data_IF_374260728534
#
_entry.id   IF_374260728534
#
_cell.length_a   1.000
_cell.length_b   1.000
_cell.length_c   1.000
_cell.angle_alpha   90.00
_cell.angle_beta   90.00
_cell.angle_gamma   90.00
#
_symmetry.space_group_name_H-M   'P 1'
#
loop_
_entity.id
_entity.type
_entity.pdbx_description
1 polymer ?
#
# COMPACT_ATOMS: atom_id res chain seq x y z
N UNK A 1 13.85 3.07 -11.71
CA UNK A 1 13.02 2.45 -11.24
C UNK A 1 12.11 1.98 -12.52
N UNK A 2 11.62 1.95 -13.81
CA UNK A 2 10.91 1.53 -14.76
C UNK A 2 11.45 0.00 -15.09
N UNK A 3 12.60 0.05 -14.98
CA UNK A 3 13.11 -0.92 -15.98
C UNK A 3 13.57 -1.99 -14.73
N UNK A 4 13.84 -1.45 -13.80
CA UNK A 4 13.74 -2.60 -12.41
C UNK A 4 12.56 -3.22 -12.18
N UNK A 5 11.74 -2.45 -12.18
CA UNK A 5 9.67 -3.51 -11.79
C UNK A 5 10.27 -4.36 -13.02
N UNK A 6 10.09 -4.50 -14.14
CA UNK A 6 9.74 -5.14 -14.91
C UNK A 6 10.75 -6.12 -15.09
N UNK A 7 12.58 -5.99 -14.66
CA UNK A 7 13.40 -7.39 -14.54
C UNK A 7 12.80 -8.01 -13.36
N UNK A 8 12.38 -7.33 -12.51
CA UNK A 8 12.19 -7.68 -10.67
C UNK A 8 10.51 -9.14 -11.00
N UNK A 9 9.61 -8.82 -12.27
CA UNK A 9 8.72 -9.73 -12.31
C UNK A 9 9.09 -10.60 -13.23
N UNK A 10 10.46 -10.73 -14.15
CA UNK A 10 10.99 -11.36 -15.00
C UNK A 10 11.68 -12.70 -13.89
N UNK A 11 12.17 -12.39 -13.11
CA UNK A 11 12.81 -13.04 -11.99
C UNK A 11 11.79 -13.66 -11.25
N UNK A 12 11.24 -13.00 -11.00
CA UNK A 12 10.02 -13.83 -9.97
C UNK A 12 9.26 -14.85 -10.67
N UNK A 13 9.23 -14.64 -11.98
CA UNK A 13 8.47 -15.52 -12.75
C UNK A 13 9.58 -16.59 -13.38
N UNK A 14 10.08 -16.54 -13.47
CA UNK A 14 11.61 -17.28 -13.98
C UNK A 14 12.14 -18.13 -12.41
N UNK A 15 12.00 -17.83 -11.39
CA UNK A 15 12.33 -18.85 -10.02
C UNK A 15 10.91 -19.42 -9.69
N UNK A 16 9.72 -18.71 -10.28
CA UNK A 16 8.46 -19.52 -9.70
C UNK A 16 8.40 -18.90 -8.41
N UNK A 17 8.71 -17.61 -7.61
CA UNK A 17 8.51 -17.26 -6.32
C UNK A 17 8.08 -16.14 -6.12
N UNK A 18 7.57 -15.82 -5.44
CA UNK A 18 6.94 -14.28 -5.02
C UNK A 18 7.62 -13.39 -4.74
N UNK A 19 8.26 -12.25 -5.20
CA UNK A 19 8.57 -11.02 -4.26
C UNK A 19 7.85 -10.31 -4.11
N UNK A 20 8.13 -10.08 -3.22
CA UNK A 20 7.53 -8.60 -2.03
C UNK A 20 9.21 -7.43 -2.21
N UNK A 21 8.40 -6.25 -2.83
CA UNK A 21 9.21 -5.27 -2.43
C UNK A 21 8.28 -4.08 -1.94
N UNK A 22 9.48 -2.84 -1.35
CA UNK A 22 9.00 -1.74 -0.56
C UNK A 22 9.49 -0.94 -1.34
N UNK A 23 8.77 0.39 -1.20
CA UNK A 23 9.24 1.40 -2.19
C UNK A 23 8.51 2.81 -1.28
N UNK A 24 9.15 3.66 -1.15
CA UNK A 24 8.71 5.04 -1.14
C UNK A 24 7.54 5.28 -1.76
N UNK A 25 6.52 6.51 -1.92
CA UNK A 25 6.01 7.27 -2.85
C UNK A 25 6.54 8.41 -3.06
N UNK A 26 7.09 8.39 -4.09
CA UNK A 26 7.78 9.71 -4.58
C UNK A 26 6.93 11.02 -4.96
N UNK A 27 5.84 10.78 -5.76
CA UNK A 27 5.06 11.54 -5.88
C UNK A 27 3.75 12.18 -5.07
N UNK A 28 3.98 11.31 -3.86
CA UNK A 28 2.74 11.45 -2.57
C UNK A 28 2.78 12.71 -2.41
N UNK A 29 1.56 13.47 -2.15
CA UNK A 29 1.37 14.38 -1.37
C UNK A 29 -0.08 14.75 -0.40
N UNK A 30 1.00 14.98 1.02
CA UNK A 30 0.06 14.67 2.31
C UNK A 30 -1.06 15.65 2.30
N UNK A 31 -1.53 16.90 1.46
CA UNK A 31 -2.19 17.90 1.48
C UNK A 31 -2.74 17.89 0.67
N UNK A 32 -3.17 17.10 -0.15
CA UNK A 32 -4.39 16.33 -1.02
C UNK A 32 -5.53 16.42 -0.54
N UNK A 33 -6.47 16.57 -1.09
CA UNK A 33 -7.90 16.39 -0.48
C UNK A 33 -7.86 14.95 0.34
N UNK A 34 -7.91 13.91 -0.66
CA UNK A 34 -7.75 12.93 -0.21
C UNK A 34 -6.44 12.54 -0.18
N UNK A 35 -5.62 12.03 1.64
CA UNK A 35 -4.10 11.79 1.10
C UNK A 35 -4.07 10.19 1.37
N UNK A 36 -4.74 9.56 0.64
CA UNK A 36 -4.78 7.85 0.44
C UNK A 36 -3.93 7.86 -0.83
N UNK A 37 -2.57 7.12 -0.47
CA UNK A 37 -1.70 6.48 -1.52
C UNK A 37 -2.69 5.74 -2.92
N UNK A 38 -2.10 6.23 -3.87
CA UNK A 38 -2.84 5.64 -5.22
C UNK A 38 -1.27 5.32 -6.14
N UNK A 39 -1.78 4.81 -7.24
CA UNK A 39 -1.39 3.56 -8.21
C UNK A 39 -0.05 4.93 -8.71
N UNK A 40 -0.32 6.44 -8.42
CA UNK A 40 0.12 6.99 -9.70
C UNK A 40 1.36 7.99 -8.52
N UNK A 41 1.20 8.00 -7.67
CA UNK A 41 2.03 8.16 -6.43
C UNK A 41 3.13 7.39 -6.89
N UNK A 42 3.35 5.86 -6.98
CA UNK A 42 4.62 5.50 -7.81
C UNK A 42 5.65 6.06 -8.34
N UNK A 43 4.83 6.61 -9.50
CA UNK A 43 5.50 7.39 -10.78
C UNK A 43 5.90 6.29 -11.09
N UNK A 44 7.21 6.16 -11.80
CA UNK A 44 8.50 5.74 -12.40
C UNK A 44 7.78 5.02 -14.10
N UNK A 45 7.00 5.85 -14.86
CA UNK A 45 6.43 6.07 -15.99
C UNK A 45 5.21 5.35 -16.28
N UNK A 46 5.00 5.15 -14.98
CA UNK A 46 3.75 3.76 -14.93
C UNK A 46 4.11 2.20 -14.50
N UNK A 47 5.38 1.90 -14.33
CA UNK A 47 5.89 0.77 -14.25
C UNK A 47 5.23 -0.08 -13.33
N UNK A 48 5.24 0.09 -12.16
CA UNK A 48 4.29 -0.16 -11.27
C UNK A 48 2.96 -0.42 -11.42
N UNK A 49 2.08 -0.04 -11.77
CA UNK A 49 1.21 -0.26 -12.41
C UNK A 49 0.79 -0.81 -13.49
N UNK A 50 1.46 -1.12 -14.11
CA UNK A 50 1.68 -2.13 -15.51
C UNK A 50 2.13 -3.63 -15.35
N UNK A 51 3.32 -3.53 -14.47
CA UNK A 51 3.99 -4.65 -14.29
C UNK A 51 3.52 -5.43 -12.92
N UNK A 52 3.30 -4.56 -11.89
CA UNK A 52 3.11 -5.31 -10.17
C UNK A 52 1.99 -6.17 -10.38
N UNK A 53 2.02 -8.07 -10.38
CA UNK A 53 0.35 -8.10 -10.04
C UNK A 53 -0.28 -7.88 -8.76
N UNK A 54 0.07 -7.15 -7.71
CA UNK A 54 -0.29 -7.12 -6.16
C UNK A 54 0.13 -5.28 -5.99
N UNK A 55 -0.18 -4.15 -5.84
CA UNK A 55 -0.14 -2.87 -5.24
C UNK A 55 -0.44 -2.93 -3.57
N UNK A 56 0.25 -2.49 -2.73
CA UNK A 56 -0.69 -2.23 -1.62
C UNK A 56 -0.11 -1.03 -1.25
N UNK A 57 -1.13 -0.32 -0.56
CA UNK A 57 -0.73 1.48 0.19
C UNK A 57 -1.20 0.65 1.24
N UNK A 58 0.26 1.42 2.55
CA UNK A 58 -0.44 2.40 3.98
C UNK A 58 -1.07 3.40 3.78
N UNK A 59 -2.09 3.26 4.52
CA UNK A 59 -2.41 4.52 4.40
C UNK A 59 -2.62 4.80 6.51
N UNK A 60 -1.83 5.80 7.61
CA UNK A 60 -2.27 5.72 8.69
C UNK A 60 -2.77 7.14 9.37
N UNK A 61 -4.23 7.25 9.58
CA UNK A 61 -4.94 8.50 10.01
C UNK A 61 -4.51 9.15 10.97
N UNK A 62 -3.86 8.64 11.63
CA UNK A 62 -3.17 9.50 13.15
C UNK A 62 -1.75 9.58 12.13
N UNK A 63 -1.34 10.16 11.02
CA UNK A 63 -0.37 10.81 10.97
C UNK A 63 -0.77 11.96 9.66
N UNK A 64 -2.12 12.16 9.28
CA UNK A 64 -3.10 13.42 9.15
C UNK A 64 -3.84 14.08 9.79
N UNK A 65 -4.51 13.29 10.12
CA UNK A 65 -5.32 13.50 11.44
C UNK A 65 -5.14 13.94 13.41
N UNK A 66 -5.44 14.87 13.78
CA UNK A 66 -5.22 15.17 14.95
C UNK A 66 -6.65 14.93 15.72
N UNK A 67 -7.23 14.36 15.52
CA UNK A 67 -8.77 14.39 16.12
C UNK A 67 -8.49 12.97 16.99
N UNK A 68 -9.35 12.95 18.00
CA UNK A 68 -8.74 12.03 18.94
C UNK A 68 -9.58 11.13 18.64
N UNK A 69 -9.25 9.75 19.21
CA UNK A 69 -10.14 8.16 18.58
C UNK A 69 -9.29 7.53 17.02
N UNK A 70 -8.35 8.35 16.42
CA UNK A 70 -7.75 7.67 15.43
C UNK A 70 -6.80 7.41 15.56
N UNK A 71 -6.29 6.94 16.72
CA UNK A 71 -4.73 6.55 17.17
C UNK A 71 -4.45 4.64 16.84
N UNK A 72 -3.67 5.29 15.80
CA UNK A 72 -3.21 3.26 15.29
C UNK A 72 -4.40 2.86 13.95
N UNK A 73 -5.45 3.71 14.09
CA UNK A 73 -6.22 3.12 12.66
C UNK A 73 -5.21 3.53 11.37
N UNK A 74 -5.55 2.26 10.75
CA UNK A 74 -4.34 1.86 9.68
C UNK A 74 -5.72 1.45 8.53
N UNK A 75 -5.91 1.88 7.16
CA UNK A 75 -5.98 1.14 6.29
C UNK A 75 -4.93 0.86 5.37
N UNK A 76 -4.69 -0.91 4.97
CA UNK A 76 -4.11 -1.74 3.98
C UNK A 76 -4.72 -1.14 2.76
N UNK A 77 -4.82 -0.38 1.93
CA UNK A 77 -5.29 -0.43 0.29
C UNK A 77 -4.60 -1.66 -0.84
N UNK A 78 -5.43 -2.15 -0.99
CA UNK A 78 -5.13 -3.14 -2.41
C UNK A 78 -5.59 -2.10 -3.70
N UNK A 79 -4.55 -1.65 -4.07
CA UNK A 79 -4.58 -0.25 -4.71
C UNK A 79 -4.64 -0.71 -6.39
N UNK A 80 -4.14 -2.54 -6.60
CA UNK A 80 -4.11 -3.14 -7.72
C UNK A 80 -4.40 -4.54 -7.06
N UNK A 81 -5.06 -4.97 -7.68
CA UNK A 81 -4.95 -6.76 -7.76
C UNK A 81 -4.85 -7.54 -9.04
N UNK A 82 -4.37 -8.16 -9.76
CA UNK A 82 -4.26 -8.59 -11.37
C UNK A 82 -5.44 -9.74 -11.17
N UNK A 83 -5.26 -10.57 -10.43
CA UNK A 83 -6.60 -11.58 -9.82
C UNK A 83 -7.94 -11.70 -9.29
N UNK A 84 -7.93 -10.48 -8.78
CA UNK A 84 -8.96 -10.02 -7.81
C UNK A 84 -9.40 -8.40 -7.95
N UNK A 85 -10.52 -8.28 -6.53
CA UNK A 85 -10.92 -7.45 -6.11
C UNK A 85 -9.92 -6.37 -5.44
N UNK A 86 -10.25 -5.11 -5.66
CA UNK A 86 -9.78 -3.94 -5.28
C UNK A 86 -10.32 -3.17 -4.05
N UNK A 87 -9.96 -2.62 -2.78
CA UNK A 87 -10.79 -2.17 -1.45
C UNK A 87 -9.16 -1.72 -0.50
N UNK A 88 -10.06 -2.28 0.39
CA UNK A 88 -8.85 -1.46 1.74
C UNK A 88 -9.44 -2.82 2.86
N UNK A 89 -8.47 -3.03 4.07
CA UNK A 89 -8.60 -3.69 4.99
C UNK A 89 -8.32 -2.53 5.79
N UNK A 90 -9.23 -2.20 7.12
CA UNK A 90 -8.86 -2.09 8.55
C UNK A 90 -7.89 -2.71 9.31
N UNK A 91 -6.48 -1.90 9.48
CA UNK A 91 -6.26 -2.53 10.69
C UNK A 91 -5.36 -1.98 11.79
N UNK A 92 -5.12 -2.41 12.81
CA UNK A 92 -4.85 -1.52 13.82
C UNK A 92 -3.30 -1.60 14.43
N UNK A 93 -2.70 -0.07 14.37
CA UNK A 93 -1.29 -0.26 14.44
C UNK A 93 -0.63 0.26 15.72
N UNK A 94 -0.11 -0.57 16.62
CA UNK A 94 0.65 -0.83 17.89
C UNK A 94 2.17 0.21 17.61
N UNK A 95 2.19 1.11 18.13
CA UNK A 95 3.40 2.48 17.72
C UNK A 95 4.33 1.18 18.44
N UNK A 96 4.38 1.04 19.69
CA UNK A 96 5.16 0.65 20.54
C UNK A 96 5.94 -0.80 20.29
N UNK A 97 5.00 -1.46 19.71
CA UNK A 97 5.72 -2.63 19.10
C UNK A 97 5.75 -2.64 17.83
N UNK A 98 5.80 -1.93 17.01
CA UNK A 98 5.53 -1.47 15.55
C UNK A 98 4.75 -2.55 14.83
N UNK A 99 3.36 -2.81 15.06
CA UNK A 99 2.99 -4.07 14.68
C UNK A 99 1.75 -3.81 14.12
N UNK A 100 1.61 -4.38 13.36
CA UNK A 100 -0.16 -4.31 12.35
C UNK A 100 -1.14 -5.41 13.39
N UNK A 101 -2.44 -4.83 13.68
CA UNK A 101 -3.32 -6.12 14.03
C UNK A 101 -4.36 -6.05 12.89
N UNK A 102 -5.36 -7.45 12.65
CA UNK A 102 -6.32 -7.09 11.82
C UNK A 102 -7.34 -6.46 13.28
N UNK A 103 -8.14 -5.10 12.21
CA UNK A 103 -9.22 -4.76 13.38
C UNK A 103 -10.03 -5.30 13.57
N UNK A 104 -10.60 -6.58 14.43
CA UNK A 104 -11.74 -7.22 14.58
C UNK A 104 -12.69 -6.31 15.50
N UNK A 105 -13.32 -5.98 14.24
CA UNK A 105 -14.97 -5.30 14.54
C UNK A 105 -15.63 -6.35 14.19
N UNK A 106 -16.59 -6.75 15.09
CA UNK A 106 -17.81 -7.75 14.50
C UNK A 106 -18.88 -7.31 13.54
N UNK A 107 -19.06 -5.99 13.64
CA UNK A 107 -19.96 -5.42 13.25
C UNK A 107 -20.44 -4.24 12.53
N UNK A 108 -19.74 -3.91 11.20
CA UNK A 108 -20.41 -3.64 10.41
C UNK A 108 -20.80 -3.89 9.11
#
# INVERSE_FOLDING_TARGET
MANAVRRLKEVALQANTALLVVSQLPRHNPKRHDPRPTLDDFGALGAVKYHADVVLGLYREDMYQTTRGVEGATELIVAKNRHGGTGFVDLFFYRDWMRFEDMVEPDR
#
